data_IF_417949633110
#
_entry.id   IF_417949633110
#
_cell.length_a   1.000
_cell.length_b   1.000
_cell.length_c   1.000
_cell.angle_alpha   90.00
_cell.angle_beta   90.00
_cell.angle_gamma   90.00
#
_symmetry.space_group_name_H-M   'P 1'
#
loop_
_entity.id
_entity.type
_entity.pdbx_description
1 polymer ?
#
# COMPACT_ATOMS: atom_id res chain seq x y z
N UNK A 1 -2.82 -25.51 -0.36
CA UNK A 1 -4.17 -25.37 -0.76
C UNK A 1 -4.65 -24.34 -0.90
N UNK A 2 -5.13 -24.21 -1.90
CA UNK A 2 -6.21 -22.70 -1.86
C UNK A 2 -7.07 -22.68 -1.59
N UNK A 3 -6.85 -21.14 -0.57
CA UNK A 3 -8.05 -20.97 -0.01
C UNK A 3 -9.20 -20.61 -0.89
N UNK A 4 -10.48 -21.12 -0.15
CA UNK A 4 -11.70 -20.67 -1.19
C UNK A 4 -11.82 -19.16 -1.75
N UNK A 5 -12.09 -19.12 -2.98
CA UNK A 5 -12.51 -17.84 -3.90
C UNK A 5 -13.31 -17.27 -3.28
N UNK A 6 -13.08 -15.84 -2.75
CA UNK A 6 -13.85 -14.72 -2.07
C UNK A 6 -13.41 -13.48 -2.58
N UNK A 7 -14.25 -12.32 -2.39
CA UNK A 7 -14.10 -10.74 -2.34
C UNK A 7 -13.24 -10.64 -1.73
N UNK A 8 -13.53 -10.91 -0.04
CA UNK A 8 -12.49 -10.56 0.62
C UNK A 8 -11.02 -10.89 0.60
N UNK A 9 -11.00 -12.14 -0.08
CA UNK A 9 -9.45 -12.56 -0.61
C UNK A 9 -8.93 -12.15 -1.34
N UNK A 10 -9.85 -11.49 -2.63
CA UNK A 10 -9.37 -10.92 -3.72
C UNK A 10 -8.58 -9.25 -3.23
N UNK A 11 -9.55 -8.93 -2.22
CA UNK A 11 -9.26 -7.41 -1.32
C UNK A 11 -7.90 -8.18 -0.79
N UNK A 12 -7.48 -9.07 -0.35
CA UNK A 12 -6.01 -9.03 0.46
C UNK A 12 -5.23 -9.46 -0.51
N UNK A 13 -5.28 -9.72 -1.72
CA UNK A 13 -4.37 -10.45 -3.03
C UNK A 13 -4.38 -8.54 -3.53
N UNK A 14 -5.15 -7.90 -3.69
CA UNK A 14 -4.65 -6.58 -4.16
C UNK A 14 -3.60 -5.31 -2.86
N UNK A 15 -4.31 -5.91 -1.79
CA UNK A 15 -3.50 -5.20 -0.83
C UNK A 15 -2.01 -5.61 -0.60
N UNK A 16 -1.62 -7.01 -0.83
CA UNK A 16 -0.23 -7.75 -0.85
C UNK A 16 0.49 -7.51 -2.25
N UNK A 17 -0.11 -7.50 -3.23
CA UNK A 17 0.42 -6.54 -4.62
C UNK A 17 0.70 -5.26 -4.55
N UNK A 18 -0.29 -4.03 -3.97
CA UNK A 18 0.24 -2.76 -3.64
C UNK A 18 0.77 -2.80 -2.75
N UNK A 19 0.95 -3.48 -1.72
CA UNK A 19 2.64 -3.24 -0.94
C UNK A 19 3.64 -3.39 -1.68
N UNK A 20 3.44 -4.90 -1.97
CA UNK A 20 4.58 -5.40 -2.95
C UNK A 20 5.35 -4.10 -4.34
N UNK A 21 4.32 -3.73 -4.82
CA UNK A 21 4.42 -2.58 -5.78
C UNK A 21 5.23 -1.39 -5.76
N UNK A 22 5.11 -0.88 -3.76
CA UNK A 22 5.74 0.12 -3.58
C UNK A 22 7.27 -0.14 -2.82
N UNK A 23 7.40 -1.47 -2.40
CA UNK A 23 8.72 -1.62 -1.45
C UNK A 23 9.18 -2.47 -2.61
N UNK A 24 9.15 -3.12 -3.80
CA UNK A 24 9.77 -4.13 -4.40
C UNK A 24 10.04 -4.93 -3.71
N UNK A 25 9.32 -5.68 -2.37
CA UNK A 25 9.71 -6.39 -1.16
C UNK A 25 8.33 -7.61 -2.03
N UNK A 26 8.82 -8.94 -2.21
CA UNK A 26 8.01 -9.92 -2.68
C UNK A 26 7.82 -10.47 -1.16
N UNK A 27 6.52 -11.14 -0.99
CA UNK A 27 5.85 -11.54 0.04
C UNK A 27 6.90 -13.22 0.44
N UNK A 28 7.78 -13.63 -0.55
CA UNK A 28 8.76 -14.91 -0.28
C UNK A 28 10.19 -14.76 -0.16
N UNK A 29 10.49 -12.99 -0.01
CA UNK A 29 11.75 -12.87 0.65
C UNK A 29 12.25 -13.14 1.83
N UNK A 30 13.44 -13.28 2.17
CA UNK A 30 13.81 -13.47 3.13
C UNK A 30 13.43 -12.10 4.70
N UNK A 31 13.37 -10.66 4.30
CA UNK A 31 12.47 -10.08 4.80
C UNK A 31 11.42 -10.36 5.27
N UNK A 32 10.79 -10.78 4.73
CA UNK A 32 9.23 -11.23 4.81
C UNK A 32 8.53 -12.47 4.92
N UNK A 33 8.44 -13.74 5.80
CA UNK A 33 8.70 -14.62 5.53
C UNK A 33 7.51 -15.34 4.96
N UNK A 34 6.52 -14.70 4.96
CA UNK A 34 5.13 -14.32 4.06
C UNK A 34 4.35 -13.19 3.90
N UNK A 35 3.07 -13.07 3.36
CA UNK A 35 2.49 -11.90 2.72
C UNK A 35 2.12 -11.56 4.40
N UNK A 36 1.67 -11.88 5.32
CA UNK A 36 1.94 -11.49 6.61
C UNK A 36 2.76 -10.76 7.46
N UNK A 37 3.87 -11.30 6.97
CA UNK A 37 5.30 -10.67 7.32
C UNK A 37 5.14 -9.12 5.84
N UNK A 38 4.98 -9.56 4.99
CA UNK A 38 4.99 -7.82 4.11
C UNK A 38 4.06 -6.80 5.30
N UNK A 39 2.82 -6.96 5.38
CA UNK A 39 1.94 -6.45 6.54
C UNK A 39 2.78 -5.74 7.41
N UNK A 40 3.69 -6.41 8.73
CA UNK A 40 4.12 -6.01 9.44
C UNK A 40 5.17 -5.19 8.87
N UNK A 41 6.11 -5.83 8.31
CA UNK A 41 7.22 -4.97 8.06
C UNK A 41 6.99 -3.55 7.41
N UNK A 42 5.65 -3.22 6.56
CA UNK A 42 4.96 -2.27 6.29
C UNK A 42 4.72 -1.07 7.52
N UNK A 43 3.74 -2.24 8.45
CA UNK A 43 3.37 -1.21 9.10
C UNK A 43 4.56 -0.62 10.34
N UNK A 44 5.26 -1.43 10.62
CA UNK A 44 6.50 -1.14 11.11
C UNK A 44 7.70 0.45 11.21
N UNK A 45 7.44 0.68 9.75
CA UNK A 45 7.82 1.89 9.08
C UNK A 45 6.63 2.77 8.68
N UNK A 46 5.58 2.37 8.89
CA UNK A 46 4.20 3.24 8.80
C UNK A 46 4.11 4.34 9.39
N UNK A 47 3.95 5.50 9.38
CA UNK A 47 4.15 6.42 8.45
C UNK A 47 5.19 7.06 8.31
N UNK A 48 6.29 7.23 9.34
CA UNK A 48 7.52 8.33 9.27
C UNK A 48 8.54 7.95 8.56
N UNK A 49 8.67 6.49 8.87
CA UNK A 49 9.62 5.53 8.29
C UNK A 49 9.53 4.80 6.73
N UNK A 50 8.67 5.58 6.11
CA UNK A 50 8.13 4.88 5.04
C UNK A 50 9.30 4.65 3.51
N UNK A 51 9.50 6.02 3.58
CA UNK A 51 10.75 6.37 2.83
C UNK A 51 11.49 5.48 2.74
N UNK A 52 12.21 4.73 3.94
CA UNK A 52 13.35 4.19 4.13
C UNK A 52 12.79 2.71 3.54
N UNK A 53 11.86 2.00 3.05
CA UNK A 53 11.16 0.56 2.59
C UNK A 53 10.59 0.91 1.00
N UNK A 54 10.84 1.92 0.56
CA UNK A 54 10.16 2.15 -1.04
C UNK A 54 10.98 1.41 -1.75
N UNK A 55 10.90 0.74 -3.07
CA UNK A 55 11.33 0.76 -4.00
C UNK A 55 12.53 1.90 -4.42
N UNK A 56 13.63 1.39 -4.39
CA UNK A 56 14.59 2.44 -4.35
C UNK A 56 14.68 2.80 -6.22
N UNK A 57 13.93 2.50 -6.94
CA UNK A 57 13.96 2.33 -8.21
C UNK A 57 12.98 3.37 -8.64
N UNK A 58 11.85 3.41 -7.51
CA UNK A 58 10.81 4.26 -7.56
C UNK A 58 11.13 5.91 -8.20
N UNK A 59 10.54 6.80 -8.79
CA UNK A 59 10.97 7.99 -9.51
C UNK A 59 10.63 8.68 -8.52
N UNK A 60 11.89 9.69 -8.24
CA UNK A 60 12.00 10.69 -7.20
C UNK A 60 11.52 11.92 -7.61
N UNK A 61 11.40 12.76 -7.08
CA UNK A 61 10.86 14.40 -7.06
C UNK A 61 12.56 15.35 -6.62
N UNK A 62 12.62 15.65 -7.87
CA UNK A 62 14.36 16.56 -7.19
C UNK A 62 13.82 17.67 -6.01
N UNK A 63 12.88 18.18 -6.15
CA UNK A 63 12.61 19.02 -5.30
C UNK A 63 11.83 18.44 -4.05
N UNK A 64 12.49 18.74 -3.07
CA UNK A 64 12.33 18.49 -1.66
C UNK A 64 10.33 18.94 -1.23
N UNK A 65 9.92 19.85 -1.89
CA UNK A 65 8.67 20.28 -1.34
C UNK A 65 7.64 19.31 -1.96
N UNK A 66 8.11 19.32 -3.41
CA UNK A 66 7.41 18.21 -4.56
C UNK A 66 7.42 16.82 -3.94
N UNK A 67 8.83 16.36 -3.42
CA UNK A 67 8.88 15.47 -2.64
C UNK A 67 8.06 15.07 -1.57
N UNK A 68 7.66 15.94 -0.31
CA UNK A 68 6.86 16.00 0.54
C UNK A 68 5.47 15.84 0.47
N UNK A 69 4.93 16.65 -0.80
CA UNK A 69 3.49 16.69 -0.93
C UNK A 69 3.56 15.20 -2.16
N UNK A 70 4.14 14.57 -2.28
CA UNK A 70 4.10 13.41 -3.21
C UNK A 70 3.57 12.28 -2.13
N UNK A 71 4.46 12.20 -1.12
CA UNK A 71 4.42 11.51 -0.15
C UNK A 71 3.22 11.86 0.55
N UNK A 72 2.96 12.76 1.13
CA UNK A 72 1.78 13.04 1.56
C UNK A 72 0.42 12.79 1.07
N UNK A 73 0.62 13.10 -0.47
CA UNK A 73 -0.93 12.87 -1.14
C UNK A 73 -1.11 11.31 -1.56
N UNK A 74 0.20 10.62 -1.90
CA UNK A 74 0.09 9.60 -2.61
C UNK A 74 0.77 8.50 -1.96
N UNK A 75 2.16 8.41 -1.35
CA UNK A 75 2.79 7.35 -0.64
C UNK A 75 2.11 6.74 0.36
N UNK A 76 1.76 7.77 1.09
CA UNK A 76 1.30 7.58 2.54
C UNK A 76 0.17 6.80 2.81
N UNK A 77 -0.93 7.55 1.88
CA UNK A 77 -2.29 7.12 1.44
C UNK A 77 -2.53 5.64 0.62
N UNK A 78 -1.85 5.33 -0.03
CA UNK A 78 -1.35 4.36 -0.51
C UNK A 78 -1.22 3.25 0.27
N UNK A 79 -0.20 3.14 0.47
CA UNK A 79 0.48 2.59 1.49
C UNK A 79 -1.02 2.12 2.94
N UNK A 80 -1.18 3.34 3.58
CA UNK A 80 -2.65 3.04 4.38
C UNK A 80 -3.39 2.39 3.67
N UNK A 81 -4.00 2.20 2.56
CA UNK A 81 -4.61 1.41 1.67
C UNK A 81 -4.38 0.32 1.71
N UNK A 82 -3.09 -0.29 1.34
CA UNK A 82 -2.71 -1.33 1.15
C UNK A 82 -2.75 -1.82 2.46
N UNK A 83 -2.40 -1.95 3.81
CA UNK A 83 -2.47 -2.31 5.34
C UNK A 83 -3.66 -2.42 5.43
N UNK A 84 -4.96 -1.36 5.22
CA UNK A 84 -6.00 -1.92 5.32
C UNK A 84 -6.62 -3.24 4.90
N UNK A 85 -6.38 -3.08 3.56
CA UNK A 85 -6.54 -4.42 2.71
C UNK A 85 -6.04 -5.75 3.06
N UNK A 86 -4.85 -5.71 4.05
CA UNK A 86 -3.42 -6.87 4.18
C UNK A 86 -3.88 -6.92 5.84
N UNK A 87 -5.04 -6.59 6.39
CA UNK A 87 -5.65 -7.39 7.56
C UNK A 87 -6.01 -8.40 7.69
N UNK A 88 -5.27 -9.28 9.24
CA UNK A 88 -5.62 -10.50 9.27
C UNK A 88 -6.91 -10.84 9.09
N UNK A 89 -8.05 -10.40 9.76
CA UNK A 89 -8.83 -10.42 9.91
C UNK A 89 -9.94 -10.27 8.65
N UNK A 90 -10.88 -10.93 8.01
CA UNK A 90 -11.73 -10.87 6.69
C UNK A 90 -12.13 -9.79 6.87
N UNK A 91 -12.89 -9.46 8.15
CA UNK A 91 -14.51 -8.83 8.64
C UNK A 91 -13.34 -7.06 9.03
N UNK A 92 -11.99 -7.07 8.96
CA UNK A 92 -11.43 -5.88 9.13
C UNK A 92 -10.98 -4.91 7.89
N UNK A 93 -10.71 -5.66 6.81
CA UNK A 93 -10.93 -5.36 5.51
C UNK A 93 -11.48 -4.27 4.52
N UNK A 94 -11.89 -3.23 4.04
CA UNK A 94 -12.53 -2.46 3.09
C UNK A 94 -13.20 -3.46 2.24
N UNK A 95 -14.34 -3.06 1.86
CA UNK A 95 -14.60 -3.69 0.29
C UNK A 95 -13.76 -3.16 -1.00
N UNK A 96 -13.96 -3.59 -1.75
CA UNK A 96 -13.03 -3.36 -3.03
C UNK A 96 -13.73 -1.77 -3.56
N UNK A 97 -15.41 -1.75 -3.27
CA UNK A 97 -15.60 -0.56 -3.32
C UNK A 97 -15.33 0.85 -2.64
N UNK A 98 -15.25 0.69 -1.65
CA UNK A 98 -14.36 1.45 -0.86
C UNK A 98 -12.99 1.85 -1.06
N UNK A 99 -12.30 0.95 -1.65
CA UNK A 99 -10.87 0.76 -2.14
C UNK A 99 -10.54 1.89 -2.86
N UNK A 100 -11.76 1.67 -4.21
CA UNK A 100 -11.40 1.92 -5.69
C UNK A 100 -11.63 3.76 -5.14
N UNK A 101 -13.27 3.47 -4.35
CA UNK A 101 -13.34 5.18 -4.17
C UNK A 101 -12.64 6.13 -3.41
N UNK A 102 -11.47 5.57 -2.51
CA UNK A 102 -10.30 6.26 -1.61
C UNK A 102 -9.09 6.56 -2.72
N UNK A 103 -9.18 5.25 -3.88
CA UNK A 103 -8.20 5.65 -4.55
C UNK A 103 -8.89 6.87 -5.73
N UNK A 104 -9.70 7.15 -6.28
CA UNK A 104 -10.02 7.93 -6.75
C UNK A 104 -10.00 9.07 -6.51
N UNK A 105 -10.67 8.76 -5.02
CA UNK A 105 -10.88 10.90 -4.39
C UNK A 105 -8.87 11.59 -4.61
N UNK A 106 -7.76 9.87 -4.17
CA UNK A 106 -6.40 10.64 -4.23
C UNK A 106 -5.70 11.22 -5.34
N UNK A 107 -6.86 10.52 -6.70
CA UNK A 107 -6.22 10.99 -8.19
C UNK A 107 -7.20 12.63 -8.46
N UNK A 108 -8.39 13.13 -8.03
CA UNK A 108 -9.03 13.94 -8.01
C UNK A 108 -8.38 15.01 -7.23
N UNK A 109 -7.87 15.19 -5.72
CA UNK A 109 -7.45 16.08 -5.24
C UNK A 109 -6.25 16.29 -5.95
N UNK A 110 -5.57 15.93 -6.74
CA UNK A 110 -4.24 16.04 -7.59
C UNK A 110 -4.59 17.07 -8.90
N UNK A 111 -5.73 16.95 -9.32
CA UNK A 111 -6.04 17.20 -10.50
C UNK A 111 -6.92 19.09 -10.19
N UNK A 112 -7.26 19.18 -9.10
CA UNK A 112 -7.52 20.27 -8.47
C UNK A 112 -5.98 21.13 -8.09
N UNK A 113 -5.05 20.51 -8.26
CA UNK A 113 -4.16 21.09 -7.28
C UNK A 113 -2.94 21.41 -9.09
N UNK A 114 -3.03 21.53 -9.93
CA UNK A 114 -3.00 21.74 -10.72
C UNK A 114 -3.78 22.76 -11.80
#
# INVERSE_FOLDING_TARGET
>A
MGCKVSTVGDVYGFGVLLLEMLTAVRPTEAQCSNALGLHKYVDQAFPERIAEILDPHMPSEEDEAAASLRMQNYIIPLVSIGLMCTMDSPQDRPGMHDVCARIVAMKEAFVETL
#
